data_IF_697948012918
#
_entry.id   IF_697948012918
#
_cell.length_a   1.000
_cell.length_b   1.000
_cell.length_c   1.000
_cell.angle_alpha   90.00
_cell.angle_beta   90.00
_cell.angle_gamma   90.00
#
_symmetry.space_group_name_H-M   'P 1'
#
loop_
_entity.id
_entity.type
_entity.pdbx_description
1 polymer ?
#
# COMPACT_ATOMS: atom_id res chain seq x y z
N UNK A 1 1.30 -11.90 18.64
CA UNK A 1 2.36 -11.81 17.45
C UNK A 1 2.23 -10.29 16.80
N UNK A 2 3.60 -9.27 17.33
CA UNK A 2 3.62 -8.07 17.18
C UNK A 2 3.86 -8.39 15.57
N UNK A 3 2.93 -7.08 15.02
CA UNK A 3 2.92 -7.35 13.47
C UNK A 3 3.82 -5.57 13.48
N UNK A 4 4.92 -6.17 13.02
CA UNK A 4 6.23 -5.37 12.53
C UNK A 4 5.71 -4.93 11.71
N UNK A 5 5.63 -3.35 11.80
CA UNK A 5 5.65 -2.53 10.35
C UNK A 5 7.12 -2.27 9.32
N UNK A 6 6.42 -2.60 8.11
CA UNK A 6 7.56 -2.25 6.75
C UNK A 6 7.19 -1.86 6.13
N UNK A 7 8.28 -1.48 4.86
CA UNK A 7 8.42 -0.95 3.57
C UNK A 7 7.36 -1.95 2.88
N UNK A 8 6.55 -0.94 1.51
CA UNK A 8 5.91 -2.19 0.92
C UNK A 8 7.25 -2.59 -0.03
N UNK A 9 7.08 -4.30 -0.22
CA UNK A 9 7.99 -4.69 -1.05
C UNK A 9 7.56 -4.80 -2.39
N UNK A 10 5.99 -4.69 -3.16
CA UNK A 10 5.99 -4.08 -3.81
C UNK A 10 4.75 -2.68 -4.22
N UNK A 11 4.44 -2.20 -4.83
CA UNK A 11 3.49 -1.09 -5.12
C UNK A 11 2.39 -1.17 -5.99
N UNK A 12 1.35 -1.24 -6.37
CA UNK A 12 0.20 -0.54 -7.54
C UNK A 12 0.56 0.75 -7.63
N UNK A 13 1.56 1.30 -8.61
CA UNK A 13 1.53 2.65 -9.19
C UNK A 13 0.47 3.31 -9.66
N UNK A 14 -0.46 2.33 -10.77
CA UNK A 14 -1.47 2.87 -11.48
C UNK A 14 -1.82 1.89 -12.62
N UNK A 15 -2.93 2.19 -14.01
CA UNK A 15 -3.12 3.70 -13.99
C UNK A 15 -5.11 4.00 -13.36
N UNK A 16 -4.66 5.47 -13.22
CA UNK A 16 -6.38 5.68 -12.88
C UNK A 16 -7.69 4.89 -13.59
N UNK A 17 -8.12 4.55 -12.63
CA UNK A 17 -9.34 4.19 -13.40
C UNK A 17 -9.27 2.68 -14.46
N UNK A 18 -8.25 1.97 -13.96
CA UNK A 18 -7.78 0.66 -14.52
C UNK A 18 -8.51 -0.42 -13.60
N UNK A 19 -8.86 -0.03 -12.64
CA UNK A 19 -9.30 -1.71 -11.62
C UNK A 19 -8.06 -1.42 -10.38
N UNK A 20 -7.42 -0.89 -10.01
CA UNK A 20 -6.28 -0.86 -8.99
C UNK A 20 -6.78 -1.47 -7.37
N UNK A 21 -7.96 -1.08 -6.99
CA UNK A 21 -8.88 -1.56 -6.16
C UNK A 21 -9.18 -2.71 -6.02
N UNK A 22 -9.42 -3.41 -6.91
CA UNK A 22 -10.24 -4.54 -6.91
C UNK A 22 -9.02 -5.65 -7.33
N UNK A 23 -7.96 -4.92 -7.98
CA UNK A 23 -6.34 -5.83 -7.98
C UNK A 23 -6.05 -6.19 -6.34
N UNK A 24 -6.21 -5.13 -5.31
CA UNK A 24 -5.63 -4.85 -4.18
C UNK A 24 -6.74 -5.81 -2.91
N UNK A 25 -7.79 -5.92 -4.07
CA UNK A 25 -8.42 -6.54 -3.00
C UNK A 25 -8.33 -7.99 -3.38
N UNK A 26 -8.27 -8.59 -3.98
CA UNK A 26 -8.28 -9.97 -4.66
C UNK A 26 -6.62 -9.98 -4.31
N UNK A 27 -5.75 -9.47 -4.20
CA UNK A 27 -4.29 -9.81 -3.62
C UNK A 27 -4.58 -9.92 -1.82
N UNK A 28 -5.21 -9.13 -1.36
CA UNK A 28 -5.66 -9.16 0.12
C UNK A 28 -5.98 -10.81 0.55
N UNK A 29 -6.96 -11.40 -0.24
CA UNK A 29 -7.58 -13.33 0.01
C UNK A 29 -5.63 -13.88 0.15
N UNK A 30 -4.89 -13.48 -0.20
CA UNK A 30 -3.94 -14.59 -0.15
C UNK A 30 -3.09 -13.92 1.08
N UNK A 31 -3.09 -15.07 2.19
CA UNK A 31 -2.43 -15.09 3.74
C UNK A 31 -1.19 -14.38 3.93
N UNK A 32 -0.41 -14.44 2.75
CA UNK A 32 0.86 -14.19 2.96
C UNK A 32 0.97 -12.43 2.06
N UNK A 33 -0.31 -11.98 1.83
CA UNK A 33 -0.17 -10.61 1.72
C UNK A 33 -0.93 -9.53 2.62
N UNK A 34 -0.34 -8.25 2.88
CA UNK A 34 -1.13 -7.74 3.86
C UNK A 34 -0.71 -5.98 2.81
N UNK A 35 -1.89 -5.58 2.87
CA UNK A 35 -2.10 -4.39 2.17
C UNK A 35 -2.84 -3.27 3.05
N UNK A 36 -2.07 -2.16 3.16
CA UNK A 36 -3.05 -1.16 3.50
C UNK A 36 -4.56 -0.37 3.20
N UNK A 37 -5.60 0.09 3.48
CA UNK A 37 -6.88 0.21 3.74
C UNK A 37 -6.85 1.07 2.36
N UNK A 38 -6.66 2.33 2.70
CA UNK A 38 -6.94 3.48 1.70
C UNK A 38 -5.53 3.42 1.24
N UNK A 39 -5.86 4.30 0.35
CA UNK A 39 -4.15 4.82 -0.55
C UNK A 39 -3.58 5.91 0.03
N UNK A 40 -2.49 5.43 0.31
CA UNK A 40 -1.19 6.01 1.27
C UNK A 40 -1.10 7.45 0.80
N UNK A 41 -0.94 7.43 -0.84
CA UNK A 41 -0.41 8.57 -1.10
C UNK A 41 0.82 9.38 -0.79
N UNK A 42 1.92 8.57 -0.59
CA UNK A 42 3.12 8.76 0.17
C UNK A 42 3.79 9.69 -0.84
N UNK A 43 4.23 8.94 -2.06
CA UNK A 43 4.93 9.91 -3.55
C UNK A 43 4.75 10.75 -3.65
N UNK A 44 3.17 11.08 -3.90
CA UNK A 44 2.43 12.46 -3.98
C UNK A 44 1.79 13.58 -2.92
N UNK A 45 1.47 13.07 -2.31
CA UNK A 45 0.51 13.90 -1.05
C UNK A 45 1.46 13.96 0.47
N UNK A 46 2.19 13.23 0.40
CA UNK A 46 2.63 12.79 1.83
C UNK A 46 3.45 12.85 2.26
N UNK A 47 4.81 13.08 0.61
CA UNK A 47 6.32 12.72 0.70
C UNK A 47 7.19 13.53 2.03
N UNK A 48 7.09 14.95 2.35
CA UNK A 48 7.14 15.74 3.39
C UNK A 48 7.14 15.16 4.90
N UNK A 49 6.18 14.01 4.67
CA UNK A 49 6.12 13.42 6.19
C UNK A 49 7.21 12.06 6.66
N UNK A 50 7.66 12.10 5.49
CA UNK A 50 9.26 11.25 5.63
C UNK A 50 9.16 9.71 5.62
N UNK A 51 10.04 9.00 5.49
CA UNK A 51 9.84 7.27 5.59
C UNK A 51 9.30 6.82 6.95
N UNK A 52 10.04 7.67 8.03
CA UNK A 52 9.12 6.96 8.97
C UNK A 52 7.29 6.88 9.40
N UNK A 53 6.98 8.04 8.72
CA UNK A 53 5.37 7.88 8.71
C UNK A 53 4.92 7.18 7.42
N UNK A 54 6.04 6.47 6.69
CA UNK A 54 5.26 5.57 5.58
C UNK A 54 5.51 4.09 5.82
N UNK A 55 6.57 4.31 6.72
CA UNK A 55 6.73 2.78 7.89
C UNK A 55 5.31 1.66 7.72
#
# INVERSE_FOLDING_TARGET
MIVQKRFPQAIIIGVKKAGTRALLEFLRLNPAIKAPGPEVHFFDKNFDKGFGWYR
#
